data_IF_677442799802
#
_entry.id   IF_677442799802
#
_cell.length_a   1.000
_cell.length_b   1.000
_cell.length_c   1.000
_cell.angle_alpha   90.00
_cell.angle_beta   90.00
_cell.angle_gamma   90.00
#
_symmetry.space_group_name_H-M   'P 1'
#
loop_
_entity.id
_entity.type
_entity.pdbx_description
1 polymer ?
#
# COMPACT_ATOMS: atom_id res chain seq x y z
N UNK A 1 7.31 8.62 -23.36
CA UNK A 1 7.56 10.11 -22.93
C UNK A 1 6.95 10.53 -24.31
N UNK A 2 7.61 10.33 -25.29
CA UNK A 2 7.81 11.24 -26.39
C UNK A 2 5.98 11.45 -27.41
N UNK A 3 5.53 9.99 -26.98
CA UNK A 3 3.78 10.22 -27.39
C UNK A 3 2.71 10.67 -26.32
N UNK A 4 3.42 11.05 -24.89
CA UNK A 4 2.97 11.50 -23.45
C UNK A 4 1.82 10.25 -23.34
N UNK A 5 3.09 8.99 -23.35
CA UNK A 5 2.37 7.96 -22.63
C UNK A 5 3.18 7.60 -21.14
N UNK A 6 2.92 7.28 -20.65
CA UNK A 6 3.39 6.65 -18.74
C UNK A 6 3.92 5.09 -18.95
N UNK A 7 5.03 4.65 -19.64
CA UNK A 7 5.13 3.27 -19.35
C UNK A 7 5.97 3.11 -17.98
N UNK A 8 5.46 2.40 -17.61
CA UNK A 8 5.79 1.77 -16.34
C UNK A 8 6.02 -0.25 -16.64
N UNK A 9 6.98 -0.12 -15.80
CA UNK A 9 7.57 -1.66 -15.89
C UNK A 9 7.79 -2.51 -14.53
N UNK A 10 7.50 -3.68 -14.34
CA UNK A 10 7.51 -4.30 -13.24
C UNK A 10 9.09 -4.75 -13.46
N UNK A 11 9.55 -4.35 -12.46
CA UNK A 11 10.99 -4.65 -11.96
C UNK A 11 11.40 -6.26 -11.43
N UNK A 12 11.99 -6.79 -11.82
CA UNK A 12 12.84 -8.08 -11.44
C UNK A 12 14.03 -8.18 -10.41
N UNK A 13 14.37 -9.82 -10.11
CA UNK A 13 15.00 -9.89 -8.96
C UNK A 13 16.23 -9.32 -10.01
N UNK A 14 16.79 -8.53 -10.59
CA UNK A 14 17.77 -8.71 -11.34
C UNK A 14 17.97 -6.80 -11.18
N UNK A 15 19.35 -6.82 -10.53
CA UNK A 15 19.61 -5.62 -10.45
C UNK A 15 19.86 -4.61 -11.72
N UNK A 16 20.65 -5.24 -12.54
CA UNK A 16 21.06 -4.73 -13.53
C UNK A 16 19.53 -4.28 -14.71
N UNK A 17 19.07 -5.40 -14.73
CA UNK A 17 17.39 -4.94 -15.83
C UNK A 17 17.08 -3.86 -15.27
N UNK A 18 16.81 -3.65 -14.03
CA UNK A 18 15.86 -2.83 -13.20
C UNK A 18 16.72 -1.34 -14.13
N UNK A 19 18.02 -1.36 -13.62
CA UNK A 19 18.80 -0.07 -14.33
C UNK A 19 18.89 -0.26 -15.55
N UNK A 20 18.24 -1.24 -16.44
CA UNK A 20 18.53 -0.44 -17.96
C UNK A 20 17.07 -0.10 -18.37
N UNK A 21 15.78 -0.56 -17.54
CA UNK A 21 14.68 -0.10 -17.65
C UNK A 21 14.84 1.70 -17.09
N UNK A 22 14.98 2.09 -16.02
CA UNK A 22 15.36 3.42 -16.01
C UNK A 22 16.29 3.62 -17.15
N UNK A 23 17.47 3.34 -17.72
CA UNK A 23 17.93 3.87 -18.42
C UNK A 23 17.12 4.43 -20.07
N UNK A 24 16.09 3.19 -20.15
CA UNK A 24 15.77 3.13 -21.55
C UNK A 24 14.43 3.83 -21.41
N UNK A 25 14.11 5.06 -20.26
CA UNK A 25 13.51 5.97 -20.18
C UNK A 25 11.90 5.50 -19.39
N UNK A 26 11.91 4.59 -18.70
CA UNK A 26 10.39 3.97 -18.28
C UNK A 26 10.00 5.17 -17.06
N UNK A 27 8.95 4.83 -17.06
CA UNK A 27 8.06 6.16 -15.57
C UNK A 27 8.23 5.89 -14.77
N UNK A 28 7.98 4.55 -14.15
CA UNK A 28 8.45 3.70 -12.74
C UNK A 28 8.70 3.01 -12.91
N UNK A 29 9.43 2.33 -11.54
CA UNK A 29 9.49 0.81 -11.58
C UNK A 29 8.65 0.15 -10.76
N UNK A 30 8.37 -0.53 -10.87
CA UNK A 30 7.43 -1.61 -10.14
C UNK A 30 8.07 -2.64 -9.16
N UNK A 31 7.98 -2.97 -7.94
CA UNK A 31 8.67 -4.01 -6.98
C UNK A 31 10.38 -3.37 -6.63
N UNK A 32 10.21 -4.05 -4.97
CA UNK A 32 11.86 -3.57 -4.86
C UNK A 32 12.85 -4.05 -5.82
N UNK A 33 13.54 -3.07 -5.72
CA UNK A 33 15.00 -3.67 -6.56
C UNK A 33 16.21 -4.31 -4.97
N UNK A 34 16.53 -5.87 -6.28
CA UNK A 34 17.11 -7.08 -5.13
C UNK A 34 18.63 -6.32 -4.63
N UNK A 35 18.39 -5.73 -4.03
CA UNK A 35 19.96 -5.06 -3.24
C UNK A 35 19.56 -3.82 -2.15
N UNK A 36 20.33 -4.01 -1.14
CA UNK A 36 19.88 -3.65 0.52
C UNK A 36 20.63 -2.47 0.82
N UNK A 37 21.20 -1.90 -0.55
CA UNK A 37 22.34 -0.34 -0.52
C UNK A 37 22.27 -0.03 -1.95
N UNK A 38 21.64 1.08 -1.66
CA UNK A 38 21.99 2.03 -3.29
C UNK A 38 23.27 2.80 -2.81
N UNK A 39 23.78 3.24 -3.96
CA UNK A 39 25.34 4.06 -3.70
C UNK A 39 24.73 5.05 -4.40
N UNK A 40 25.52 6.54 -4.35
CA UNK A 40 25.05 8.07 -4.42
C UNK A 40 25.40 7.99 -6.08
N UNK A 41 26.13 7.07 -6.78
CA UNK A 41 25.97 7.14 -8.20
C UNK A 41 24.32 6.42 -8.67
N UNK A 42 23.85 5.42 -8.33
CA UNK A 42 22.57 4.83 -8.17
C UNK A 42 21.62 5.82 -7.95
N UNK A 43 21.59 6.74 -6.99
CA UNK A 43 20.92 7.80 -6.43
C UNK A 43 20.37 8.87 -7.78
N UNK A 44 21.70 9.21 -8.07
CA UNK A 44 21.56 10.37 -8.88
C UNK A 44 21.07 9.82 -10.29
N UNK A 45 21.37 8.90 -10.84
CA UNK A 45 20.92 8.10 -11.91
C UNK A 45 19.71 8.34 -12.06
N UNK A 46 18.99 7.50 -10.96
CA UNK A 46 17.04 7.45 -10.82
C UNK A 46 16.58 8.60 -10.78
N UNK A 47 17.28 9.51 -10.01
CA UNK A 47 16.71 10.96 -9.62
C UNK A 47 16.64 11.73 -10.86
N UNK A 48 17.96 11.67 -11.79
CA UNK A 48 18.11 12.05 -12.94
C UNK A 48 16.99 11.89 -14.15
N UNK A 49 16.52 10.57 -13.84
CA UNK A 49 15.63 9.90 -14.88
C UNK A 49 14.11 10.26 -14.81
N UNK A 50 13.89 10.84 -13.73
CA UNK A 50 12.57 11.31 -12.82
C UNK A 50 11.62 9.86 -13.34
N UNK A 51 12.05 8.92 -13.14
CA UNK A 51 11.18 7.48 -12.65
C UNK A 51 10.97 7.41 -11.18
N UNK A 52 9.83 7.19 -10.93
CA UNK A 52 9.31 6.71 -9.26
C UNK A 52 9.48 5.92 -9.49
N UNK A 53 8.92 5.17 -8.11
CA UNK A 53 9.39 3.85 -7.35
C UNK A 53 8.51 3.53 -6.72
N UNK A 54 7.78 2.18 -6.61
CA UNK A 54 6.35 1.73 -6.03
C UNK A 54 7.62 0.19 -5.46
N UNK A 55 8.09 -0.22 -4.57
CA UNK A 55 8.97 -1.40 -4.14
C UNK A 55 7.87 -2.25 -3.76
N UNK A 56 6.91 -1.98 -3.43
CA UNK A 56 5.93 -2.86 -3.39
C UNK A 56 6.16 -4.29 -1.72
N UNK A 57 6.63 -3.21 -0.84
CA UNK A 57 7.15 -4.39 0.17
C UNK A 57 6.51 -5.26 0.78
N UNK A 58 5.38 -5.76 0.49
CA UNK A 58 4.69 -6.56 0.93
C UNK A 58 5.02 -7.98 0.42
N UNK A 59 5.37 -8.15 -0.66
CA UNK A 59 6.31 -9.13 -1.18
C UNK A 59 7.69 -8.94 -2.12
N UNK A 60 8.51 -8.20 -0.98
CA UNK A 60 9.60 -8.25 -1.21
C UNK A 60 10.60 -8.99 -2.13
N UNK A 61 11.49 -9.03 -2.73
CA UNK A 61 12.76 -10.04 -3.16
C UNK A 61 13.83 -10.45 -2.51
N UNK A 62 14.40 -11.28 -1.93
CA UNK A 62 15.60 -11.25 -1.35
C UNK A 62 15.64 -11.87 0.24
N UNK A 63 13.95 -12.07 0.27
CA UNK A 63 13.71 -12.82 1.59
C UNK A 63 12.37 -13.31 2.09
N UNK A 64 11.80 -13.99 3.02
CA UNK A 64 10.47 -14.44 2.98
C UNK A 64 9.30 -13.54 2.63
N UNK A 65 8.07 -13.71 2.35
CA UNK A 65 7.02 -13.02 1.71
C UNK A 65 7.02 -12.06 3.12
N UNK A 66 7.04 -11.04 2.53
CA UNK A 66 7.11 -10.23 3.91
C UNK A 66 5.12 -9.69 4.10
N UNK A 67 4.20 -10.16 3.96
CA UNK A 67 2.95 -9.90 4.35
C UNK A 67 2.74 -10.93 5.34
N UNK A 68 3.99 -11.93 5.41
CA UNK A 68 3.43 -13.43 6.32
C UNK A 68 4.38 -12.60 7.89
N UNK A 69 5.23 -11.64 7.56
CA UNK A 69 5.45 -10.61 9.07
C UNK A 69 4.34 -9.79 8.91
N UNK A 70 3.22 -9.82 9.16
CA UNK A 70 2.19 -8.80 9.49
C UNK A 70 1.05 -9.93 9.69
N UNK A 71 0.65 -11.14 9.22
CA UNK A 71 0.21 -12.00 9.44
C UNK A 71 0.46 -12.64 10.66
N UNK A 72 1.77 -13.10 10.94
CA UNK A 72 2.83 -13.36 12.29
C UNK A 72 2.37 -12.48 13.65
N UNK A 73 2.49 -10.98 12.99
CA UNK A 73 2.42 -9.78 13.95
C UNK A 73 1.37 -9.62 14.45
N UNK A 74 0.11 -10.01 13.47
CA UNK A 74 -1.29 -9.58 13.99
C UNK A 74 -2.07 -10.69 13.73
N UNK A 75 -3.55 -10.19 14.18
CA UNK A 75 -4.52 -11.22 14.38
C UNK A 75 -5.60 -11.05 12.82
N UNK A 76 -5.11 -11.13 11.80
CA UNK A 76 -5.61 -10.42 10.54
C UNK A 76 -7.57 -11.02 10.65
N UNK A 77 -7.52 -12.30 10.90
CA UNK A 77 -8.91 -12.77 11.16
C UNK A 77 -9.57 -12.16 12.61
N UNK A 78 -9.18 -11.42 12.90
CA UNK A 78 -10.04 -10.88 13.97
C UNK A 78 -10.30 -9.21 13.77
N UNK A 79 -9.58 -8.65 12.50
CA UNK A 79 -9.54 -7.43 12.04
C UNK A 79 -11.45 -7.38 11.66
N UNK A 80 -11.61 -5.94 12.68
CA UNK A 80 -13.00 -6.03 12.56
C UNK A 80 -14.22 -5.53 11.36
N UNK A 81 -13.15 -4.58 10.49
CA UNK A 81 -13.34 -4.57 8.65
C UNK A 81 -13.54 -5.75 8.55
N UNK A 82 -12.50 -6.67 8.07
CA UNK A 82 -12.47 -7.75 7.33
C UNK A 82 -13.27 -8.85 8.08
N UNK A 83 -13.67 -8.95 8.90
CA UNK A 83 -14.64 -9.79 9.79
C UNK A 83 -16.18 -9.41 9.06
N UNK A 84 -16.18 -8.48 8.65
CA UNK A 84 -17.60 -8.02 8.35
C UNK A 84 -17.69 -8.17 6.22
N UNK A 85 -16.42 -7.52 5.79
CA UNK A 85 -16.39 -7.43 4.42
C UNK A 85 -15.61 -8.78 3.78
N UNK A 86 -14.75 -10.08 4.17
CA UNK A 86 -14.57 -10.76 3.67
C UNK A 86 -14.72 -12.20 3.56
N UNK A 87 -14.64 -13.82 3.23
CA UNK A 87 -15.89 -14.83 3.71
C UNK A 87 -14.76 -15.50 4.54
N UNK A 88 -15.22 -15.46 5.60
CA UNK A 88 -14.46 -16.65 6.90
C UNK A 88 -13.54 -17.47 5.85
N UNK A 89 -13.99 -18.19 4.63
CA UNK A 89 -13.13 -18.75 3.98
C UNK A 89 -11.91 -18.45 3.09
N UNK A 90 -11.68 -17.15 2.71
CA UNK A 90 -10.85 -16.54 2.16
C UNK A 90 -9.89 -15.90 3.42
N UNK A 91 -10.70 -15.56 4.66
CA UNK A 91 -9.83 -14.72 5.64
C UNK A 91 -8.89 -15.54 6.52
N UNK A 92 -9.34 -16.90 6.67
CA UNK A 92 -8.72 -17.76 7.70
C UNK A 92 -7.87 -18.09 7.55
N UNK A 93 -7.75 -19.47 6.13
CA UNK A 93 -6.82 -19.85 6.09
C UNK A 93 -5.19 -19.62 5.70
N UNK A 94 -4.97 -18.47 5.92
CA UNK A 94 -3.20 -17.61 5.61
C UNK A 94 -2.91 -16.88 6.90
N UNK A 95 -4.70 -16.89 7.62
CA UNK A 95 -4.48 -15.52 8.85
C UNK A 95 -4.38 -16.59 10.50
N UNK A 96 -5.01 -17.92 10.17
CA UNK A 96 -4.87 -18.61 11.50
C UNK A 96 -3.81 -19.89 11.54
N UNK A 97 -3.52 -20.33 10.25
CA UNK A 97 -1.99 -21.19 9.94
C UNK A 97 -1.42 -20.53 9.36
N UNK A 98 -0.42 -19.37 9.70
CA UNK A 98 0.26 -18.63 9.13
C UNK A 98 1.83 -19.06 9.46
N UNK A 99 2.34 -19.00 8.24
CA UNK A 99 4.31 -18.92 8.44
C UNK A 99 4.57 -18.15 9.81
N UNK A 100 5.62 -19.01 10.62
CA UNK A 100 6.46 -18.19 11.65
C UNK A 100 7.83 -18.15 11.40
N UNK A 101 8.39 -17.17 11.44
CA UNK A 101 9.98 -16.84 11.12
C UNK A 101 10.56 -15.79 11.95
N UNK A 102 11.77 -15.86 12.69
CA UNK A 102 12.47 -15.02 13.09
C UNK A 102 12.39 -13.69 12.19
N UNK A 103 12.32 -12.24 13.34
CA UNK A 103 12.10 -11.36 12.26
C UNK A 103 13.00 -10.42 11.43
N UNK A 104 14.14 -10.91 11.96
CA UNK A 104 15.10 -10.96 10.95
C UNK A 104 15.45 -11.44 9.37
N UNK A 105 14.57 -12.60 9.75
CA UNK A 105 14.62 -13.59 7.82
C UNK A 105 13.27 -12.55 7.02
N UNK A 106 12.84 -11.57 7.36
CA UNK A 106 11.67 -10.65 6.68
C UNK A 106 12.72 -9.30 6.47
N UNK A 107 12.45 -8.88 4.54
CA UNK A 107 13.57 -7.95 4.14
C UNK A 107 12.71 -6.72 3.72
N UNK A 108 11.68 -6.93 4.23
CA UNK A 108 10.94 -5.64 4.21
C UNK A 108 11.36 -3.98 4.63
N UNK A 109 11.96 -4.21 5.90
CA UNK A 109 12.42 -3.29 6.29
C UNK A 109 14.09 -2.80 5.83
N UNK A 110 14.97 -3.66 5.36
CA UNK A 110 15.87 -3.68 4.43
C UNK A 110 15.48 -3.00 2.67
N UNK A 111 14.24 -3.16 2.37
CA UNK A 111 13.98 -2.60 0.98
C UNK A 111 13.26 -1.39 1.43
N UNK A 112 12.53 -1.25 2.02
CA UNK A 112 12.20 0.04 2.83
C UNK A 112 13.20 1.28 2.91
N UNK A 113 14.41 0.59 3.73
CA UNK A 113 15.33 1.65 3.89
C UNK A 113 16.00 1.88 2.56
N UNK A 114 16.23 1.19 1.47
CA UNK A 114 16.55 1.28 0.12
C UNK A 114 15.54 2.62 -0.15
N UNK A 115 14.74 2.19 -0.19
CA UNK A 115 13.29 3.08 -0.54
C UNK A 115 13.77 4.99 -0.44
N UNK A 116 13.82 4.90 1.19
CA UNK A 116 13.94 5.96 1.84
C UNK A 116 15.14 6.74 1.21
N UNK A 117 16.41 5.62 0.58
CA UNK A 117 17.61 6.59 0.34
C UNK A 117 17.16 7.35 -0.97
N UNK A 118 16.46 6.63 -1.79
CA UNK A 118 15.56 7.25 -2.92
C UNK A 118 14.61 8.15 -2.67
N UNK A 119 13.92 8.06 -1.73
CA UNK A 119 12.90 9.66 -1.41
C UNK A 119 13.84 10.49 -1.09
N UNK A 120 14.90 10.39 -0.05
CA UNK A 120 15.77 11.58 0.42
C UNK A 120 16.57 11.83 -1.44
N UNK A 121 17.05 11.30 -1.92
CA UNK A 121 17.41 11.90 -3.43
C UNK A 121 16.72 12.40 -3.96
N UNK A 122 15.19 12.36 -3.60
CA UNK A 122 14.17 13.34 -4.70
C UNK A 122 13.76 12.54 -5.57
N UNK A 123 13.41 11.20 -5.66
CA UNK A 123 12.38 10.72 -6.37
C UNK A 123 11.01 10.08 -5.66
N UNK A 124 10.26 10.16 -6.65
CA UNK A 124 9.12 9.92 -6.07
C UNK A 124 8.76 8.60 -5.51
N UNK A 125 8.67 7.94 -4.12
CA UNK A 125 8.07 6.93 -3.85
C UNK A 125 7.03 6.99 -3.32
N UNK A 126 6.54 5.49 -4.12
CA UNK A 126 4.55 5.29 -4.08
C UNK A 126 4.51 3.99 -3.20
N UNK A 127 3.30 3.91 -2.59
CA UNK A 127 2.98 2.57 -1.77
C UNK A 127 1.91 1.30 -3.18
N UNK A 128 2.50 0.12 -2.63
CA UNK A 128 2.47 -1.03 -3.33
C UNK A 128 1.68 -2.18 -2.83
N UNK A 129 0.54 -1.81 -3.06
CA UNK A 129 -0.44 -2.97 -2.15
C UNK A 129 -0.43 -4.44 -2.74
N UNK A 130 0.05 -4.77 -4.10
CA UNK A 130 -0.36 -5.85 -4.47
C UNK A 130 -1.25 -6.79 -4.57
N UNK A 131 -2.71 -6.42 -4.06
CA UNK A 131 -3.57 -7.15 -3.90
C UNK A 131 -2.70 -8.22 -2.82
N UNK A 132 -2.10 -8.66 -1.73
CA UNK A 132 -2.21 -9.71 -1.19
C UNK A 132 -2.93 -9.79 0.18
N UNK A 133 -3.66 -8.82 0.96
CA UNK A 133 -4.71 -8.50 1.57
C UNK A 133 -5.41 -7.80 1.23
N UNK A 134 -6.33 -7.70 0.39
CA UNK A 134 -7.04 -6.53 -0.22
C UNK A 134 -8.11 -5.54 1.21
N UNK A 135 -8.00 -4.14 1.67
CA UNK A 135 -7.91 -3.48 2.71
C UNK A 135 -6.75 -3.33 3.76
N UNK A 136 -5.77 -4.03 3.77
CA UNK A 136 -5.08 -4.27 4.67
C UNK A 136 -3.15 -3.97 3.98
N UNK A 137 -3.09 -4.22 2.71
CA UNK A 137 -1.95 -4.53 1.93
C UNK A 137 -1.39 -2.72 1.77
N UNK A 138 -1.84 -1.91 1.94
CA UNK A 138 -1.31 -0.88 1.95
C UNK A 138 -1.25 -0.05 2.94
N UNK A 139 -2.07 -0.92 4.00
CA UNK A 139 -1.56 -0.08 5.06
C UNK A 139 -0.03 -0.48 5.94
N UNK A 140 -0.12 -2.12 5.78
CA UNK A 140 1.34 -2.97 5.97
C UNK A 140 2.39 -2.09 4.65
N UNK A 141 1.98 -1.35 3.69
CA UNK A 141 2.98 -1.11 3.11
C UNK A 141 3.28 -0.07 3.61
N UNK A 142 2.67 1.29 4.54
CA UNK A 142 3.29 1.89 5.12
C UNK A 142 3.85 1.98 6.27
N UNK A 143 3.21 1.04 6.76
CA UNK A 143 4.28 -0.05 8.47
C UNK A 143 5.46 -0.25 8.13
N UNK A 144 5.44 -1.15 6.82
CA UNK A 144 7.01 -1.15 6.02
C UNK A 144 7.76 -0.20 6.18
N UNK A 145 7.37 0.76 5.33
CA UNK A 145 8.07 1.93 5.03
C UNK A 145 8.48 2.26 6.33
N UNK A 146 7.44 3.00 7.79
CA UNK A 146 8.08 3.40 9.15
C UNK A 146 9.72 2.60 9.50
N UNK A 147 8.84 0.82 9.00
CA UNK A 147 10.50 -0.19 9.78
C UNK A 147 11.60 0.44 8.94
N UNK A 148 11.31 0.81 7.69
CA UNK A 148 12.74 1.24 6.80
C UNK A 148 13.17 3.04 6.95
N UNK A 149 12.66 3.34 8.25
CA UNK A 149 13.22 4.84 8.55
C UNK A 149 12.44 5.48 7.67
N UNK A 150 11.03 5.76 6.88
CA UNK A 150 10.38 7.08 7.36
C UNK A 150 9.59 7.21 8.22
N UNK A 151 9.70 8.77 8.24
CA UNK A 151 8.23 9.10 9.16
C UNK A 151 6.96 9.07 8.65
N UNK A 152 6.42 8.91 9.80
CA UNK A 152 4.92 8.66 9.88
C UNK A 152 4.20 9.64 8.63
N UNK A 153 4.65 10.77 8.38
CA UNK A 153 4.54 11.62 7.46
C UNK A 153 4.81 11.50 6.11
N UNK A 154 5.79 11.31 5.77
CA UNK A 154 6.36 10.64 4.74
C UNK A 154 5.82 8.73 3.76
N UNK A 155 5.84 8.46 5.08
CA UNK A 155 4.21 7.18 4.58
C UNK A 155 3.22 7.12 4.15
N UNK A 156 3.03 8.34 4.70
CA UNK A 156 1.45 9.13 4.27
C UNK A 156 1.55 9.53 2.76
N UNK A 157 2.50 10.64 2.82
CA UNK A 157 2.30 11.31 1.15
C UNK A 157 2.64 10.14 0.73
N UNK A 158 3.76 8.77 0.55
CA UNK A 158 4.01 7.88 -0.51
C UNK A 158 2.16 6.81 -0.50
N UNK A 159 1.39 7.19 0.23
CA UNK A 159 0.29 6.62 0.17
C UNK A 159 -1.06 7.48 -0.83
N UNK A 160 -0.52 8.84 -0.95
CA UNK A 160 -1.35 9.74 -0.98
C UNK A 160 -1.02 11.22 -2.25
N UNK A 161 -0.02 12.24 -2.05
CA UNK A 161 0.45 13.45 -2.93
C UNK A 161 1.34 12.62 -4.02
N UNK A 162 1.83 11.65 -3.44
CA UNK A 162 3.01 11.21 -4.12
C UNK A 162 2.46 10.18 -5.50
N UNK A 163 1.66 9.02 -4.89
CA UNK A 163 1.28 8.87 -6.18
C UNK A 163 -0.06 9.37 -7.06
N UNK A 164 -0.14 10.56 -6.26
CA UNK A 164 -1.20 11.59 -7.36
C UNK A 164 -0.48 12.14 -8.15
N UNK A 165 1.11 12.34 -7.76
CA UNK A 165 1.85 13.48 -8.55
C UNK A 165 2.53 11.98 -9.78
N UNK A 166 2.64 10.84 -9.47
CA UNK A 166 3.04 10.45 -10.48
C UNK A 166 2.04 10.02 -11.22
N UNK A 167 0.91 9.84 -11.51
CA UNK A 167 0.24 9.70 -12.59
C UNK A 167 -0.41 10.82 -13.02
N UNK A 168 0.32 12.33 -12.61
CA UNK A 168 -0.18 13.72 -13.21
C UNK A 168 -1.77 14.38 -11.98
N UNK A 169 -2.09 13.22 -11.64
CA UNK A 169 -3.31 14.14 -10.74
C UNK A 169 -3.63 15.02 -9.65
N UNK A 170 -1.90 15.41 -8.98
CA UNK A 170 -2.20 16.00 -7.60
C UNK A 170 -3.02 17.44 -7.55
N UNK A 171 -3.34 17.82 -9.03
CA UNK A 171 -4.23 18.56 -9.12
C UNK A 171 -5.53 18.75 -8.56
N UNK A 172 -6.20 17.26 -8.50
CA UNK A 172 -7.59 16.98 -8.47
C UNK A 172 -7.43 16.20 -7.06
N UNK A 173 -6.68 15.61 -6.69
CA UNK A 173 -6.54 14.57 -5.77
C UNK A 173 -5.21 14.60 -4.58
N UNK A 174 -5.31 13.95 -3.60
CA UNK A 174 -3.85 13.13 -2.44
C UNK A 174 -3.45 14.32 -1.49
N UNK A 175 -3.88 15.36 -1.28
CA UNK A 175 -3.66 16.28 -0.71
C UNK A 175 -5.38 17.21 -0.31
N UNK A 176 -5.29 17.33 1.10
CA UNK A 176 -6.73 18.33 2.03
C UNK A 176 -6.24 19.74 1.49
N UNK A 177 -7.20 20.21 -0.15
CA UNK A 177 -6.91 21.35 -0.14
C UNK A 177 -8.27 21.60 -0.56
N UNK A 178 -8.55 23.76 -1.07
CA UNK A 178 -9.41 23.90 -1.25
C UNK A 178 -9.63 23.10 -3.19
N UNK A 179 -10.53 23.40 -3.58
CA UNK A 179 -10.97 23.14 -4.99
C UNK A 179 -10.25 21.66 -5.23
N UNK A 180 -9.99 20.81 -4.62
CA UNK A 180 -9.60 18.82 -5.08
C UNK A 180 -10.77 18.26 -4.41
N UNK A 181 -11.39 17.07 -4.98
CA UNK A 181 -11.91 16.37 -4.80
C UNK A 181 -11.82 15.81 -3.08
N UNK A 182 -13.46 15.85 -2.92
CA UNK A 182 -13.60 15.37 -1.58
C UNK A 182 -13.13 13.95 -1.48
N UNK A 183 -12.32 13.09 -1.68
CA UNK A 183 -11.95 11.86 -1.48
C UNK A 183 -11.31 11.96 -0.50
N UNK A 184 -11.31 11.20 0.72
CA UNK A 184 -10.67 11.20 1.89
C UNK A 184 -11.37 10.34 2.88
N UNK A 185 -10.01 9.72 4.07
CA UNK A 185 -10.77 8.56 4.82
C UNK A 185 -10.39 9.40 5.95
N UNK A 186 -11.45 9.16 7.22
CA UNK A 186 -11.19 9.33 8.76
C UNK A 186 -10.73 8.60 9.42
N UNK A 187 -9.38 8.45 9.85
CA UNK A 187 -8.88 7.72 11.01
C UNK A 187 -8.98 7.94 12.40
N UNK A 188 -9.56 6.81 13.17
CA UNK A 188 -9.53 7.06 14.82
C UNK A 188 -8.21 6.81 15.03
N UNK A 189 -7.71 7.50 15.64
CA UNK A 189 -6.39 7.86 16.40
C UNK A 189 -5.16 8.78 15.77
N UNK A 190 -4.61 8.59 15.93
CA UNK A 190 -2.93 9.59 15.48
C UNK A 190 -1.85 9.15 14.61
N UNK A 191 -2.16 8.67 13.05
CA UNK A 191 -1.52 8.00 12.46
C UNK A 191 0.00 8.72 12.55
N UNK A 192 0.44 9.86 13.04
CA UNK A 192 1.17 10.56 12.86
C UNK A 192 2.92 9.91 14.12
N UNK A 193 1.40 9.79 15.44
CA UNK A 193 2.11 9.29 16.76
C UNK A 193 2.50 7.81 16.83
N UNK A 194 1.77 6.93 15.80
CA UNK A 194 1.93 5.23 15.23
C UNK A 194 1.39 5.22 13.92
N UNK A 195 1.94 4.69 12.91
CA UNK A 195 1.74 4.74 12.27
C UNK A 195 0.23 3.47 11.65
N UNK A 196 0.35 2.35 12.24
CA UNK A 196 -0.28 1.24 12.90
C UNK A 196 -1.87 2.03 13.19
N UNK A 197 -1.90 3.07 13.48
CA UNK A 197 -3.43 3.68 13.49
C UNK A 197 -4.17 3.88 11.78
N UNK A 198 -3.07 4.02 10.51
CA UNK A 198 -3.83 3.93 9.72
C UNK A 198 -5.07 2.85 8.87
N UNK A 199 -4.89 1.70 9.57
CA UNK A 199 -5.70 1.01 8.97
C UNK A 199 -7.10 1.39 9.99
N UNK A 200 -7.17 1.62 11.57
CA UNK A 200 -8.27 2.60 12.09
C UNK A 200 -9.25 3.81 11.15
N UNK A 201 -10.15 3.25 10.18
CA UNK A 201 -11.03 3.97 9.35
C UNK A 201 -12.04 3.57 9.80
N UNK A 202 -12.52 4.98 10.34
CA UNK A 202 -14.02 4.65 10.61
C UNK A 202 -14.78 5.50 9.42
N UNK A 203 -14.33 5.98 8.81
CA UNK A 203 -15.34 6.87 7.82
C UNK A 203 -14.88 6.87 6.38
N UNK A 204 -15.08 6.95 5.21
CA UNK A 204 -14.51 7.25 3.54
C UNK A 204 -15.87 8.23 3.30
N UNK A 205 -15.20 9.10 2.66
CA UNK A 205 -15.23 10.11 2.09
C UNK A 205 -15.15 10.14 0.65
N UNK A 206 -16.33 9.89 -0.06
CA UNK A 206 -15.84 9.74 -1.35
C UNK A 206 -16.81 10.72 -2.82
N UNK A 207 -16.30 11.60 -3.12
CA UNK A 207 -16.89 12.76 -4.14
C UNK A 207 -18.09 13.58 -2.69
N UNK A 208 -17.30 13.80 -1.49
CA UNK A 208 -18.06 14.15 -0.78
C UNK A 208 -19.16 13.72 -0.31
N UNK A 209 -19.70 12.29 -0.09
CA UNK A 209 -20.75 11.71 0.31
C UNK A 209 -19.52 10.42 1.00
N UNK A 210 -20.16 10.70 2.58
CA UNK A 210 -19.81 10.01 3.90
C UNK A 210 -20.28 8.85 4.22
N UNK A 211 -19.78 7.70 4.20
CA UNK A 211 -19.79 6.22 4.46
C UNK A 211 -18.78 5.59 5.63
N UNK A 212 -19.88 5.10 6.85
CA UNK A 212 -19.60 4.52 7.75
C UNK A 212 -18.72 3.44 7.24
N UNK A 213 -17.44 3.22 7.66
CA UNK A 213 -16.51 2.33 7.45
C UNK A 213 -17.03 0.72 7.73
N UNK A 214 -17.66 0.54 8.63
CA UNK A 214 -18.26 -0.71 9.70
C UNK A 214 -19.48 -1.58 8.54
N UNK A 215 -20.10 -0.24 8.13
CA UNK A 215 -21.55 -0.48 7.25
C UNK A 215 -21.58 -0.43 5.64
N UNK A 216 -20.27 0.27 5.13
CA UNK A 216 -20.44 1.14 3.99
C UNK A 216 -22.17 1.95 3.23
N UNK A 217 -22.57 2.39 5.27
CA UNK A 217 -23.87 3.14 4.56
C UNK A 217 -23.56 4.53 4.54
N UNK A 218 -24.22 4.73 4.10
CA UNK A 218 -24.45 6.77 3.65
C UNK A 218 -24.84 7.37 5.34
N UNK A 219 -23.85 8.06 5.50
CA UNK A 219 -24.03 8.56 6.91
C UNK A 219 -25.45 9.79 7.00
N UNK A 220 -25.21 10.73 5.92
CA UNK A 220 -26.17 11.67 5.68
C UNK A 220 -27.85 11.51 5.32
N UNK A 221 -27.89 10.90 4.10
CA UNK A 221 -28.90 10.76 3.22
C UNK A 221 -29.95 9.31 3.78
N UNK A 222 -29.07 8.25 4.33
CA UNK A 222 -29.12 7.19 4.58
C UNK A 222 -30.07 6.51 3.03
N UNK A 223 -29.58 6.62 2.13
CA UNK A 223 -29.93 6.50 0.71
C UNK A 223 -29.14 5.16 0.09
N UNK A 224 -28.36 4.73 0.87
CA UNK A 224 -27.02 3.75 0.45
C UNK A 224 -27.44 2.55 1.49
N UNK A 225 -27.53 1.91 1.41
CA UNK A 225 -27.42 0.76 2.72
C UNK A 225 -26.86 -0.49 1.65
N UNK A 226 -25.65 -1.32 2.58
CA UNK A 226 -25.49 -2.35 1.77
C UNK A 226 -26.02 -3.75 1.90
N UNK A 227 -26.26 -4.25 1.16
CA UNK A 227 -27.11 -5.23 0.91
C UNK A 227 -26.38 -6.47 1.27
N UNK A 228 -26.74 -7.54 1.70
CA UNK A 228 -26.17 -8.35 2.39
C UNK A 228 -25.52 -9.20 1.76
N UNK A 229 -24.13 -9.34 2.09
CA UNK A 229 -23.09 -10.88 0.93
C UNK A 229 -23.66 -11.76 0.91
N UNK A 230 -23.25 -12.36 -0.27
CA UNK A 230 -23.79 -13.94 -0.76
C UNK A 230 -23.29 -15.10 0.44
N UNK A 231 -22.21 -14.70 1.30
CA UNK A 231 -21.37 -15.95 2.21
C UNK A 231 -22.25 -15.25 3.61
N UNK A 232 -23.11 -14.07 3.52
CA UNK A 232 -23.74 -13.64 4.95
C UNK A 232 -25.30 -14.38 5.16
N UNK A 233 -25.55 -14.76 4.20
CA UNK A 233 -26.82 -15.40 4.06
C UNK A 233 -26.90 -17.01 4.83
N UNK A 234 -28.18 -17.36 5.39
CA UNK A 234 -28.18 -18.60 5.86
C UNK A 234 -27.52 -19.62 4.71
N UNK A 235 -26.45 -20.66 5.52
CA UNK A 235 -26.44 -21.83 4.45
C UNK A 235 -27.64 -22.38 3.82
N UNK A 236 -28.26 -21.96 3.14
CA UNK A 236 -28.86 -23.38 2.74
C UNK A 236 -28.15 -24.83 2.43
N UNK A 237 -29.44 -25.50 3.00
CA UNK A 237 -28.99 -26.80 3.28
C UNK A 237 -28.90 -27.68 1.91
N UNK A 238 -27.75 -27.25 1.26
CA UNK A 238 -27.18 -27.17 -0.15
C UNK A 238 -25.75 -28.70 -0.05
N UNK A 239 -26.19 -29.84 0.67
CA UNK A 239 -25.35 -31.19 0.75
C UNK A 239 -26.21 -31.89 1.06
N UNK A 240 -26.81 -32.15 0.01
CA UNK A 240 -27.65 -33.41 -0.13
C UNK A 240 -26.44 -34.68 -0.71
#
# INVERSE_FOLDING_TARGET
RREGVMPVAEGGALYHMDMNLIGDGITGVEHNVPTLRLYDDVLQYWRQSEAGYTPTLVVTFGGLTSEDYYYQDTEVWKHPLLANFVPPAVLQPRSVRRPMAPEADYRDDDAAAAAKALLDAGVLVNTGGHGQREGLATHWEMWSFARGGFTPMEALAAATINPARYLGMDADIGSLEPGKLADLVIIDGNPLKNIRHTDHISHVVLNGRVYAADSLSEVFTGDSTLQPFYWQGKPESAIR
#
